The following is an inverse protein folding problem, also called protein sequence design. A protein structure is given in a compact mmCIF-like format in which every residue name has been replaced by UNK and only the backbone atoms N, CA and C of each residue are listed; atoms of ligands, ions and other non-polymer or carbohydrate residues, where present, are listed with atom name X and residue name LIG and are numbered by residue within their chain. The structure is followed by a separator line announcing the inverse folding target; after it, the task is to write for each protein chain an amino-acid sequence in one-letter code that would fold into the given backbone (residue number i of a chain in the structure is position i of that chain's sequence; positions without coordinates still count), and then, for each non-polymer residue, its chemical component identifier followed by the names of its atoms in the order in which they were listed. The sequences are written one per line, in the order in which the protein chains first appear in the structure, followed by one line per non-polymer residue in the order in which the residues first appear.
data_IF_246988011618
#
_entry.id   IF_246988011618
#
_cell.length_a   1.000
_cell.length_b   1.000
_cell.length_c   1.000
_cell.angle_alpha   90.00
_cell.angle_beta   90.00
_cell.angle_gamma   90.00
#
_symmetry.space_group_name_H-M   'P 1'
#
loop_
_entity.id
_entity.type
_entity.pdbx_description
1 polymer ?
#
# COMPACT_ATOMS: atom_id res chain seq x y z
N UNK A 1 -6.87 3.39 -19.10
CA UNK A 1 -6.95 1.65 -18.66
C UNK A 1 -6.31 1.14 -17.50
N UNK A 2 -7.12 0.96 -16.51
CA UNK A 2 -6.54 0.63 -15.47
C UNK A 2 -6.07 -1.62 -14.60
N UNK A 3 -4.97 -1.69 -14.32
CA UNK A 3 -4.51 -2.91 -14.30
C UNK A 3 -5.01 -3.24 -12.67
N UNK A 4 -5.50 -4.14 -12.29
CA UNK A 4 -6.23 -4.22 -11.03
C UNK A 4 -6.05 -5.76 -10.05
N UNK A 5 -5.73 -6.08 -9.58
CA UNK A 5 -6.21 -7.09 -8.67
C UNK A 5 -7.00 -6.89 -7.72
N UNK A 6 -7.68 -7.93 -6.88
CA UNK A 6 -8.68 -7.78 -6.03
C UNK A 6 -8.91 -9.09 -5.22
N UNK A 7 -8.73 -9.18 -3.95
CA UNK A 7 -9.02 -10.21 -3.00
C UNK A 7 -10.04 -11.11 -2.86
N UNK A 8 -10.09 -12.66 -2.97
CA UNK A 8 -10.95 -13.33 -2.92
C UNK A 8 -11.28 -12.91 -1.89
N UNK A 9 -10.67 -13.26 -0.32
CA UNK A 9 -10.87 -12.93 0.59
C UNK A 9 -11.44 -11.56 0.75
N UNK A 10 -12.53 -11.65 1.93
CA UNK A 10 -12.78 -9.85 2.46
C UNK A 10 -12.42 -9.55 3.96
N UNK A 11 -11.80 -8.53 4.03
CA UNK A 11 -11.79 -8.39 5.67
C UNK A 11 -12.77 -7.70 6.10
N UNK A 12 -12.45 -7.42 7.61
CA UNK A 12 -13.46 -7.12 8.32
C UNK A 12 -13.30 -5.45 9.06
N UNK A 13 -14.43 -4.77 9.17
CA UNK A 13 -13.90 -3.79 9.61
C UNK A 13 -13.60 -4.12 11.26
N UNK A 14 -12.76 -3.01 11.91
CA UNK A 14 -12.75 -3.30 13.36
C UNK A 14 -11.82 -4.51 13.70
N UNK A 15 -10.91 -5.07 12.48
CA UNK A 15 -10.06 -6.26 12.56
C UNK A 15 -8.42 -6.02 12.64
N UNK A 16 -7.56 -5.43 12.98
CA UNK A 16 -6.37 -5.77 12.75
C UNK A 16 -6.47 -6.53 11.32
N UNK A 17 -5.99 -6.29 10.37
CA UNK A 17 -5.53 -7.35 9.21
C UNK A 17 -4.11 -6.71 8.47
N UNK A 18 -3.40 -7.85 8.43
CA UNK A 18 -2.26 -7.17 7.67
C UNK A 18 -2.10 -7.68 6.39
N UNK A 19 -1.88 -6.52 5.36
CA UNK A 19 -2.21 -6.37 3.95
C UNK A 19 -0.89 -6.32 2.80
N UNK A 20 -0.79 -6.61 2.09
CA UNK A 20 0.37 -6.64 1.22
C UNK A 20 -0.19 -6.82 -0.64
N UNK A 21 0.50 -5.92 -1.14
CA UNK A 21 0.52 -5.88 -2.66
C UNK A 21 2.06 -6.48 -3.03
N UNK A 22 2.02 -6.86 -4.24
CA UNK A 22 3.28 -7.10 -4.59
C UNK A 22 3.02 -6.96 -6.84
N UNK A 23 3.89 -6.55 -7.07
CA UNK A 23 4.12 -6.67 -8.61
C UNK A 23 5.82 -6.78 -9.13
N UNK A 24 5.36 -7.28 -10.09
CA UNK A 24 7.02 -7.64 -10.55
C UNK A 24 6.79 -7.49 -12.03
N UNK A 25 7.01 -6.81 -12.83
CA UNK A 25 7.23 -6.82 -14.33
C UNK A 25 8.07 -8.07 -14.98
N UNK A 26 9.18 -8.56 -14.72
CA UNK A 26 9.57 -10.00 -15.66
C UNK A 26 8.72 -10.91 -15.48
N UNK A 27 7.45 -11.29 -14.22
CA UNK A 27 7.07 -12.31 -14.51
C UNK A 27 5.84 -11.56 -14.78
N UNK A 28 5.15 -10.44 -14.72
CA UNK A 28 3.89 -9.38 -14.48
C UNK A 28 2.59 -10.16 -13.51
N UNK A 29 3.20 -10.73 -12.71
CA UNK A 29 2.40 -11.12 -11.61
C UNK A 29 1.99 -9.44 -10.58
N UNK A 30 0.95 -9.55 -10.35
CA UNK A 30 -0.40 -9.10 -9.25
C UNK A 30 0.09 -10.54 -8.33
N UNK A 31 0.13 -10.00 -7.08
CA UNK A 31 -0.20 -10.98 -6.10
C UNK A 31 -0.95 -9.96 -4.69
N UNK A 32 -1.69 -10.25 -4.25
CA UNK A 32 -2.33 -9.47 -2.88
C UNK A 32 -2.19 -10.79 -1.93
N UNK A 33 -1.54 -10.49 -0.14
CA UNK A 33 -1.50 -11.14 0.66
C UNK A 33 -2.60 -10.24 1.77
N UNK A 34 -2.65 -11.21 2.64
CA UNK A 34 -4.06 -11.14 3.74
C UNK A 34 -3.26 -11.98 4.98
N UNK A 35 -2.65 -10.97 6.19
CA UNK A 35 -2.25 -11.96 6.82
C UNK A 35 -0.77 -12.48 6.85
N UNK A 36 -0.36 -12.18 5.85
CA UNK A 36 1.00 -12.78 5.33
C UNK A 36 0.84 -13.87 4.58
N UNK A 37 -0.18 -14.70 3.95
CA UNK A 37 -0.79 -15.60 3.34
C UNK A 37 -0.81 -15.13 1.85
N UNK A 38 -0.61 -15.65 1.21
CA UNK A 38 -1.09 -15.18 -0.58
C UNK A 38 -2.70 -15.79 -0.29
N UNK A 39 -3.29 -14.52 -0.92
CA UNK A 39 -4.91 -14.40 -1.04
C UNK A 39 -4.80 -14.40 -2.68
N UNK A 40 -4.46 -13.76 -3.61
CA UNK A 40 -4.54 -13.85 -5.02
C UNK A 40 -3.44 -13.63 -5.60
N UNK A 41 -3.26 -14.41 -6.70
CA UNK A 41 -2.42 -13.70 -7.54
C UNK A 41 -2.86 -13.79 -9.44
N UNK A 42 -2.50 -12.94 -10.01
CA UNK A 42 -2.94 -12.72 -11.23
C UNK A 42 -1.67 -11.70 -12.34
N UNK A 43 -1.91 -12.61 -13.55
CA UNK A 43 -1.23 -11.86 -14.83
C UNK A 43 -1.36 -10.88 -14.95
N UNK A 44 -1.17 -9.96 -15.23
CA UNK A 44 -1.38 -8.70 -15.79
C UNK A 44 -1.02 -8.40 -17.12
N UNK A 45 -1.36 -7.68 -18.14
CA UNK A 45 -1.05 -7.68 -19.32
C UNK A 45 0.64 -6.81 -19.10
N UNK A 46 1.50 -6.88 -19.66
CA UNK A 46 3.16 -5.95 -19.32
C UNK A 46 2.97 -4.34 -19.74
N UNK A 47 2.33 -3.69 -18.70
CA UNK A 47 2.88 -2.78 -18.77
C UNK A 47 3.48 -2.00 -17.57
N UNK A 48 4.58 -1.16 -18.09
CA UNK A 48 5.15 -0.50 -16.81
C UNK A 48 4.28 0.57 -15.92
N UNK A 49 4.29 0.34 -15.12
CA UNK A 49 4.04 1.28 -13.88
C UNK A 49 4.17 2.84 -14.38
N UNK A 50 3.37 3.94 -14.67
CA UNK A 50 4.15 5.24 -14.40
C UNK A 50 4.57 5.66 -13.28
N UNK A 51 5.41 6.17 -13.34
CA UNK A 51 6.15 6.70 -12.03
C UNK A 51 5.10 7.81 -10.76
N UNK A 52 4.35 7.84 -11.57
CA UNK A 52 3.54 8.83 -10.50
C UNK A 52 4.01 10.46 -10.55
N UNK A 53 3.59 11.54 -10.72
CA UNK A 53 4.50 12.65 -10.31
C UNK A 53 3.99 13.23 -9.07
N UNK A 54 3.05 12.70 -8.45
CA UNK A 54 2.31 12.92 -7.20
C UNK A 54 2.98 12.54 -5.62
N UNK A 55 3.20 12.99 -4.60
CA UNK A 55 3.27 12.54 -3.24
C UNK A 55 3.34 10.92 -3.23
N UNK A 56 3.73 10.49 -2.37
CA UNK A 56 3.58 9.06 -1.91
C UNK A 56 3.04 9.76 -0.68
N UNK A 57 1.35 8.89 -0.99
CA UNK A 57 0.15 9.50 0.60
C UNK A 57 0.16 8.05 1.32
N UNK A 58 0.19 7.57 2.38
CA UNK A 58 -0.79 6.65 3.17
C UNK A 58 -1.84 7.31 3.69
N UNK A 59 -2.75 6.72 4.14
CA UNK A 59 -4.62 7.09 4.39
C UNK A 59 -4.89 8.15 3.52
N UNK A 60 -4.51 8.58 2.22
CA UNK A 60 -5.02 8.97 1.16
C UNK A 60 -4.92 9.35 -0.39
N UNK A 61 -5.92 9.29 -1.57
CA UNK A 61 -5.09 9.28 -2.82
C UNK A 61 -5.76 10.70 -3.21
N UNK A 62 -4.94 11.40 -3.51
CA UNK A 62 -4.85 12.85 -4.24
C UNK A 62 -5.90 12.86 -5.75
N UNK A 63 -6.03 11.01 -5.95
CA UNK A 63 -6.65 11.49 -7.29
C UNK A 63 -7.95 11.11 -7.49
N UNK A 64 -8.44 10.58 -6.19
CA UNK A 64 -9.91 9.85 -6.01
C UNK A 64 -10.63 10.86 -5.04
N UNK A 65 -9.47 10.65 -3.90
CA UNK A 65 -10.31 11.59 -2.56
C UNK A 65 -10.46 10.53 -1.60
N UNK A 66 -10.26 9.79 -1.62
CA UNK A 66 -10.53 8.22 -0.65
C UNK A 66 -9.55 8.53 0.22
N UNK A 67 -10.36 8.97 1.50
CA UNK A 67 -9.18 8.97 3.05
C UNK A 67 -9.96 7.26 3.83
N UNK A 68 -8.91 6.97 4.15
CA UNK A 68 -8.91 6.05 5.40
C UNK A 68 -9.41 6.47 6.67
N UNK A 69 -10.50 5.44 6.89
CA UNK A 69 -11.29 5.73 8.67
C UNK A 69 -10.76 4.43 9.47
N UNK A 70 -10.10 4.67 10.28
CA UNK A 70 -9.21 3.63 11.18
C UNK A 70 -8.10 4.28 11.33
N UNK A 71 -6.98 3.00 11.74
CA UNK A 71 -5.73 2.84 12.09
C UNK A 71 -4.73 2.56 11.15
N UNK A 72 -3.61 2.79 10.76
CA UNK A 72 -2.39 2.00 10.15
C UNK A 72 -1.79 2.42 11.01
N UNK A 73 -0.82 0.84 10.95
CA UNK A 73 0.55 0.90 11.20
C UNK A 73 1.63 0.01 10.15
N UNK A 74 2.98 0.30 10.44
CA UNK A 74 4.11 -0.72 9.91
C UNK A 74 4.03 -0.25 8.49
N UNK A 75 3.69 0.91 7.63
CA UNK A 75 3.31 1.04 6.72
C UNK A 75 4.97 0.88 5.44
N UNK A 76 5.26 0.43 4.64
CA UNK A 76 6.14 0.38 3.78
C UNK A 76 6.22 0.12 2.48
N UNK A 77 7.27 0.65 1.45
CA UNK A 77 7.40 0.58 0.55
C UNK A 77 8.76 0.03 0.27
N UNK A 78 8.87 -1.14 -0.92
CA UNK A 78 9.87 -1.45 -1.55
C UNK A 78 9.80 -1.57 -3.07
N UNK A 79 11.15 -1.55 -3.19
CA UNK A 79 11.41 -1.52 -4.82
C UNK A 79 11.58 -2.71 -5.31
N UNK A 80 11.16 -3.88 -4.82
CA UNK A 80 10.89 -4.99 -5.11
C UNK A 80 9.74 -5.97 -4.74
N UNK A 81 9.37 -6.95 -5.46
CA UNK A 81 8.34 -8.08 -5.27
C UNK A 81 8.69 -8.98 -4.13
N UNK A 82 8.24 -9.01 -3.01
CA UNK A 82 8.65 -9.44 -1.96
C UNK A 82 7.97 -11.22 -1.91
N UNK A 83 8.71 -12.17 -1.48
CA UNK A 83 7.85 -13.62 -1.64
C UNK A 83 6.98 -13.46 -0.57
N UNK A 84 6.27 -14.59 -0.12
CA UNK A 84 5.40 -14.62 0.99
C UNK A 84 5.94 -15.13 1.87
N UNK A 85 7.47 -15.16 2.06
CA UNK A 85 8.11 -16.23 3.46
C UNK A 85 8.60 -14.95 3.91
N UNK A 86 8.88 -13.62 3.14
CA UNK A 86 9.59 -12.40 3.80
C UNK A 86 8.30 -11.59 3.92
N UNK A 87 7.08 -11.60 3.39
CA UNK A 87 5.62 -10.69 4.13
C UNK A 87 5.61 -11.55 5.54
N UNK A 88 5.44 -12.89 5.42
CA UNK A 88 4.98 -13.73 6.85
C UNK A 88 5.81 -13.13 7.94
N UNK A 89 7.32 -13.02 7.43
CA UNK A 89 8.08 -12.33 8.62
C UNK A 89 8.27 -10.96 8.72
N UNK A 90 8.23 -10.36 8.26
CA UNK A 90 8.20 -8.92 8.07
C UNK A 90 6.69 -8.80 8.88
N UNK A 91 6.12 -8.95 8.65
CA UNK A 91 4.81 -8.51 9.10
C UNK A 91 4.29 -8.55 10.87
N UNK A 92 5.65 -9.36 10.97
CA UNK A 92 5.63 -9.49 12.94
C UNK A 92 7.15 -9.11 12.82
N UNK A 93 7.92 -8.04 12.57
CA UNK A 93 8.41 -7.55 13.06
C UNK A 93 8.58 -5.99 12.65
N UNK A 94 9.28 -4.93 13.74
CA UNK A 94 9.50 -3.73 12.83
C UNK A 94 10.21 -3.46 12.27
N UNK A 95 10.60 -3.28 11.07
CA UNK A 95 11.95 -2.61 10.17
C UNK A 95 12.44 -1.51 10.41
N UNK A 96 13.58 -1.42 10.55
CA UNK A 96 13.96 0.05 11.32
C UNK A 96 15.65 -0.37 10.52
N UNK A 97 16.11 0.90 9.67
CA UNK A 97 17.93 0.77 9.37
C UNK A 97 19.30 0.00 10.33
N UNK A 98 18.01 -0.51 11.40
CA UNK A 98 19.05 -1.12 12.33
C UNK A 98 18.90 -2.94 12.68
N UNK A 99 17.03 -3.44 12.25
CA UNK A 99 17.01 -4.50 12.36
C UNK A 99 16.98 -5.54 11.27
N UNK A 100 17.29 -5.48 10.23
CA UNK A 100 18.36 -6.50 9.56
C UNK A 100 17.26 -6.95 8.05
N UNK A 101 16.97 -6.32 7.60
CA UNK A 101 16.06 -6.97 5.99
C UNK A 101 15.90 -5.66 5.00
N UNK A 102 17.06 -5.05 4.53
CA UNK A 102 16.94 -3.30 4.34
C UNK A 102 16.67 -3.16 2.33
N UNK A 103 17.27 -4.38 1.92
CA UNK A 103 17.22 -5.00 0.35
C UNK A 103 16.52 -4.53 -0.08
N UNK A 104 16.14 -3.45 -1.21
CA UNK A 104 14.58 -2.65 -1.36
C UNK A 104 13.88 -2.35 -0.44
N UNK A 105 14.21 -1.96 0.51
CA UNK A 105 13.25 -1.28 1.72
C UNK A 105 13.58 0.52 1.18
N UNK A 106 12.58 1.22 0.66
CA UNK A 106 12.25 2.35 0.48
C UNK A 106 11.80 3.39 1.78
N UNK A 107 10.74 2.57 2.06
CA UNK A 107 9.63 3.57 3.33
C UNK A 107 9.51 2.70 4.10
N UNK A 108 9.84 3.18 5.43
CA UNK A 108 9.58 2.40 6.51
C UNK A 108 8.95 3.25 7.90
N UNK A 109 7.75 3.25 7.44
CA UNK A 109 7.03 4.38 8.76
C UNK A 109 6.14 3.51 10.02
N UNK A 110 6.93 2.76 10.93
CA UNK A 110 6.20 1.93 12.04
C UNK A 110 5.38 2.22 12.71
N UNK A 111 5.76 4.41 12.93
CA UNK A 111 4.61 4.80 13.73
C UNK A 111 5.26 4.93 15.09
N UNK A 112 6.35 4.80 15.73
CA UNK A 112 6.69 4.39 17.16
C UNK A 112 7.55 5.81 17.60
N UNK A 113 7.02 5.56 18.94
CA UNK A 113 7.66 6.92 19.27
C UNK A 113 6.78 7.88 19.73
N UNK A 114 5.75 8.30 19.05
CA UNK A 114 5.27 9.27 19.06
C UNK A 114 3.85 9.68 20.35
N UNK A 115 4.41 10.45 21.12
CA UNK A 115 3.16 10.13 22.57
C UNK A 115 2.16 10.72 21.70
N UNK A 116 0.58 10.54 22.43
CA UNK A 116 -0.84 10.27 21.61
C UNK A 116 -0.89 12.08 21.36
N UNK A 117 -0.56 12.52 20.05
CA UNK A 117 -0.86 13.56 19.32
C UNK A 117 -1.25 13.81 18.14
N UNK A 118 -1.73 14.98 18.03
CA UNK A 118 -1.60 15.22 16.45
C UNK A 118 -0.59 15.73 15.52
N UNK A 119 0.75 16.32 16.68
CA UNK A 119 1.84 16.96 15.92
C UNK A 119 2.48 15.58 16.40
N UNK A 120 2.61 15.05 15.41
CA UNK A 120 3.71 13.63 15.40
C UNK A 120 4.76 13.49 14.03
N UNK A 121 5.95 13.29 14.34
CA UNK A 121 7.17 13.76 14.00
C UNK A 121 6.97 12.20 12.79
N UNK A 122 6.89 12.02 11.53
CA UNK A 122 6.94 10.88 10.65
C UNK A 122 8.14 10.40 10.49
N UNK A 123 8.50 9.68 10.77
CA UNK A 123 9.89 9.23 10.47
C UNK A 123 10.34 8.31 9.43
N UNK A 124 11.04 8.58 8.16
CA UNK A 124 11.19 7.06 7.71
C UNK A 124 12.33 6.43 8.44
N UNK A 125 12.41 5.43 8.85
CA UNK A 125 13.14 4.72 9.57
C UNK A 125 13.88 3.47 8.33
N UNK A 126 13.52 3.45 7.10
CA UNK A 126 14.13 3.33 6.48
C UNK A 126 15.82 3.74 6.19
N UNK A 127 16.46 3.44 5.37
CA UNK A 127 17.55 3.89 5.04
C UNK A 127 17.79 5.10 3.49
N UNK A 128 16.09 5.53 3.16
CA UNK A 128 16.60 6.28 2.08
C UNK A 128 15.85 7.74 2.49
N UNK A 129 15.36 7.61 3.90
CA UNK A 129 14.80 9.29 4.28
C UNK A 129 14.08 9.77 3.64
N UNK A 130 12.86 9.40 3.42
CA UNK A 130 11.96 10.06 3.28
C UNK A 130 10.70 9.85 4.10
N UNK A 131 10.95 11.14 5.19
CA UNK A 131 10.17 11.41 6.13
C UNK A 131 9.15 11.69 5.63
N UNK A 132 7.45 11.53 6.46
CA UNK A 132 6.56 12.07 5.89
C UNK A 132 6.30 13.23 6.39
N UNK A 133 5.49 13.70 5.91
CA UNK A 133 4.78 15.64 6.62
C UNK A 133 3.12 14.99 7.13
N UNK A 134 2.96 14.53 8.41
CA UNK A 134 1.56 14.36 8.68
C UNK A 134 0.44 15.46 8.60
N UNK A 135 -0.93 15.00 8.11
CA UNK A 135 -1.84 15.87 7.94
C UNK A 135 -3.00 15.55 9.02
N UNK A 136 -2.99 15.91 10.16
CA UNK A 136 -4.20 16.17 10.64
C UNK A 136 -4.39 14.51 11.50
N UNK A 137 -3.80 13.51 10.88
CA UNK A 137 -3.24 12.20 11.52
C UNK A 137 -3.19 12.61 13.05
N UNK A 138 -3.54 11.09 14.01
CA UNK A 138 -3.04 11.46 15.42
C UNK A 138 -2.35 9.96 15.48
N UNK A 139 -1.47 10.13 16.40
CA UNK A 139 -0.59 9.23 17.11
C UNK A 139 -1.78 8.73 18.20
N UNK A 140 -1.93 7.25 18.14
CA UNK A 140 -2.80 6.43 18.81
C UNK A 140 -2.27 5.02 19.75
N UNK A 141 -2.71 5.20 20.89
CA UNK A 141 -2.27 3.74 22.12
C UNK A 141 -2.18 2.87 21.48
N UNK A 142 -0.79 2.58 22.80
CA UNK A 142 -0.45 0.63 22.67
C UNK A 142 -1.13 -0.22 23.20
N UNK A 143 -2.28 -0.32 23.25
CA UNK A 143 -3.48 -1.14 23.80
C UNK A 143 -4.23 -1.69 22.39
N UNK A 144 -4.44 -1.03 21.59
CA UNK A 144 -5.06 -1.68 19.69
C UNK A 144 -4.21 -2.26 19.15
N UNK A 145 -3.58 -2.94 18.97
CA UNK A 145 -2.54 -3.21 18.20
C UNK A 145 -2.82 -4.32 17.60
N UNK A 146 -1.74 -4.89 16.04
CA UNK A 146 -2.08 -5.82 15.21
C UNK A 146 -1.96 -7.09 16.14
N UNK A 147 -2.35 -8.24 16.14
CA UNK A 147 -1.94 -9.29 17.23
C UNK A 147 -0.86 -10.08 17.17
N UNK A 148 0.24 -9.77 16.21
CA UNK A 148 1.38 -10.23 16.28
C UNK A 148 2.62 -9.72 16.24
N UNK A 149 3.26 -9.72 17.96
CA UNK A 149 4.23 -9.63 18.16
C UNK A 149 5.00 -8.58 17.47
N UNK A 150 5.01 -6.78 17.73
CA UNK A 150 5.56 -5.90 18.01
C UNK A 150 5.18 -5.11 19.33
N UNK A 151 6.80 -5.31 19.89
CA UNK A 151 7.00 -4.36 21.09
C UNK A 151 7.55 -2.92 20.82
N UNK A 152 6.12 -1.91 21.98
CA UNK A 152 5.99 -0.74 21.13
C UNK A 152 5.20 -0.50 20.25
N UNK A 153 4.01 -0.21 20.13
CA UNK A 153 3.32 -0.18 19.23
C UNK A 153 2.07 0.80 19.29
N UNK A 154 2.53 2.15 18.78
CA UNK A 154 1.78 3.39 18.13
C UNK A 154 1.16 2.84 17.06
N UNK A 155 0.40 3.69 16.82
CA UNK A 155 -0.52 3.61 15.46
C UNK A 155 -0.97 5.01 15.02
N UNK A 156 -0.93 5.42 13.68
CA UNK A 156 -1.47 6.74 13.30
C UNK A 156 -3.10 6.37 13.32
N UNK A 157 -3.97 6.77 13.47
CA UNK A 157 -5.49 7.21 13.43
C UNK A 157 -5.78 8.35 12.42
N UNK A 158 -6.39 7.89 11.44
CA UNK A 158 -7.23 8.35 10.61
C UNK A 158 -8.77 9.13 10.81
N UNK A 159 -9.23 9.86 10.37
CA UNK A 159 -10.87 9.89 11.06
C UNK A 159 -11.38 9.67 9.92
N UNK A 160 -10.64 9.63 8.60
CA UNK A 160 -11.67 9.28 7.37
C UNK A 160 -11.86 11.05 6.20
N UNK A 161 -11.33 11.59 6.98
CA UNK A 161 -11.71 13.56 6.35
C UNK A 161 -10.11 14.39 6.99
N UNK A 162 -9.63 14.43 5.32
CA UNK A 162 -8.17 15.14 5.31
C UNK A 162 -7.38 15.26 5.87
N UNK A 163 -7.57 13.39 6.60
CA UNK A 163 -6.05 12.93 7.35
C UNK A 163 -5.00 12.63 6.35
N UNK A 164 -4.13 12.15 6.71
CA UNK A 164 -3.24 11.80 5.60
C UNK A 164 -1.75 12.34 5.62
N UNK A 165 -0.44 11.16 5.59
CA UNK A 165 0.73 11.09 5.45
C UNK A 165 1.34 11.58 3.77
N UNK A 166 2.17 12.30 3.91
CA UNK A 166 3.02 12.11 2.26
C UNK A 166 4.13 12.56 2.41
N UNK A 167 4.82 11.91 1.47
CA UNK A 167 6.22 11.51 1.69
C UNK A 167 6.65 12.08 0.20
N UNK A 168 7.19 13.05 -0.21
CA UNK A 168 7.68 13.97 -1.43
C UNK A 168 7.63 13.00 -2.32
N UNK A 169 7.22 12.94 -3.74
CA UNK A 169 7.65 12.46 -5.01
C UNK A 169 9.31 12.31 -5.09
N UNK A 170 9.91 11.10 -5.62
CA UNK A 170 11.40 10.77 -6.19
C UNK A 170 11.11 10.17 -6.80
N UNK A 171 12.09 9.16 -7.68
CA UNK A 171 12.16 8.21 -8.51
C UNK A 171 12.24 7.28 -7.80
N UNK A 172 12.36 7.16 -6.41
CA UNK A 172 13.00 6.19 -5.44
C UNK A 172 11.37 5.53 -4.95
N UNK A 173 10.55 6.13 -4.57
CA UNK A 173 9.44 6.38 -4.23
C UNK A 173 8.18 5.71 -5.11
N UNK A 174 8.64 5.81 -6.55
CA UNK A 174 8.09 5.76 -7.93
C UNK A 174 8.60 4.36 -8.37
N UNK A 175 8.64 2.87 -8.15
CA UNK A 175 9.40 1.89 -8.37
C UNK A 175 9.09 1.59 -9.80
N UNK A 176 9.07 0.91 -10.70
CA UNK A 176 8.24 0.73 -12.03
C UNK A 176 8.96 -0.99 -12.52
N UNK A 177 10.15 -1.50 -11.93
CA UNK A 177 10.13 -2.62 -12.34
C UNK A 177 9.57 -3.68 -11.06
N UNK A 178 9.46 -3.52 -10.32
CA UNK A 178 8.57 -4.52 -9.04
C UNK A 178 8.83 -3.77 -7.55
N UNK A 179 7.59 -3.64 -6.99
CA UNK A 179 7.48 -3.03 -5.70
C UNK A 179 6.78 -4.16 -4.91
N UNK A 180 6.60 -3.76 -3.59
CA UNK A 180 5.81 -4.35 -2.48
C UNK A 180 4.87 -2.82 -2.00
N UNK A 181 3.83 -2.92 -1.18
CA UNK A 181 3.22 -2.06 -0.48
C UNK A 181 2.74 -3.01 0.73
N UNK A 182 2.90 -2.94 2.13
CA UNK A 182 2.41 -3.27 2.93
C UNK A 182 2.04 -2.79 4.12
N UNK A 183 1.38 -3.17 4.60
CA UNK A 183 0.96 -2.43 5.82
C UNK A 183 -0.09 -3.18 7.05
N UNK A 184 -0.10 -2.64 8.02
CA UNK A 184 -1.22 -3.41 9.15
C UNK A 184 -2.29 -2.12 8.82
N UNK A 185 -3.40 -2.81 8.90
CA UNK A 185 -4.50 -2.10 8.92
C UNK A 185 -5.74 -2.19 9.78
N UNK A 186 -6.81 -1.29 10.79
CA UNK A 186 -7.59 -1.71 11.12
C UNK A 186 -8.71 -0.62 11.15
N UNK A 187 -9.40 -0.47 9.79
CA UNK A 187 -10.51 0.06 8.85
C UNK A 187 -12.06 -0.15 9.85
N UNK A 188 -12.61 0.92 9.88
CA UNK A 188 -13.79 1.38 10.39
C UNK A 188 -14.92 1.46 9.63
N UNK A 189 -14.58 1.63 8.43
CA UNK A 189 -15.74 1.92 7.39
C UNK A 189 -14.58 1.47 6.04
N UNK A 190 -15.42 1.03 4.65
CA UNK A 190 -14.62 0.77 3.58
C UNK A 190 -15.63 2.10 2.39
N UNK A 191 -15.72 2.90 2.91
CA UNK A 191 -16.39 3.76 2.37
C UNK A 191 -15.72 4.84 1.22
N UNK A 192 -15.46 5.28 -0.12
CA UNK A 192 -15.39 5.99 -0.61
C UNK A 192 -13.41 5.38 -0.72
N UNK A 193 -13.43 3.85 -1.28
CA UNK A 193 -12.12 3.87 -1.70
C UNK A 193 -10.97 3.96 -0.92
N UNK A 194 -10.95 3.64 0.55
CA UNK A 194 -10.01 4.24 1.09
C UNK A 194 -8.51 3.83 0.92
N UNK A 195 -7.89 4.75 0.75
CA UNK A 195 -6.57 4.36 0.60
C UNK A 195 -5.32 4.22 1.17
N UNK A 196 -4.82 2.98 1.53
CA UNK A 196 -3.40 2.69 2.59
C UNK A 196 -2.36 2.94 1.85
N UNK A 197 -1.88 2.56 0.88
CA UNK A 197 -0.63 3.60 0.17
C UNK A 197 -0.85 3.58 -1.18
N UNK A 198 -0.33 4.78 -1.51
CA UNK A 198 -0.23 5.24 -3.22
C UNK A 198 -0.16 6.78 -3.57
N UNK A 199 0.09 6.68 -4.82
CA UNK A 199 0.58 8.28 -5.08
C UNK A 199 -0.46 9.15 -5.69
N UNK A 200 -1.16 8.33 -6.65
CA UNK A 200 -2.13 8.93 -7.55
C UNK A 200 -3.16 7.56 -8.14
N UNK A 201 -4.04 7.18 -7.83
CA UNK A 201 -5.13 6.26 -8.44
C UNK A 201 -5.32 6.37 -9.83
N UNK A 202 -4.87 7.37 -9.94
CA UNK A 202 -5.14 7.98 -11.68
C UNK A 202 -3.79 7.23 -12.53
N UNK A 203 -2.66 7.98 -12.14
CA UNK A 203 -1.18 7.88 -12.62
C UNK A 203 0.19 7.49 -12.02
N UNK A 204 -0.48 6.65 -10.55
CA UNK A 204 0.62 5.78 -9.72
C UNK A 204 0.10 4.55 -9.00
N UNK A 205 0.73 3.46 -8.62
CA UNK A 205 0.71 2.43 -8.11
C UNK A 205 -0.37 3.07 -6.88
N UNK A 206 -1.51 2.02 -6.40
CA UNK A 206 -2.35 1.80 -5.24
C UNK A 206 -2.47 0.72 -4.66
N UNK A 207 -2.52 0.52 -3.06
CA UNK A 207 -3.00 -0.36 -2.58
C UNK A 207 -4.36 0.47 -1.74
N UNK A 208 -5.44 -0.29 -1.91
CA UNK A 208 -6.53 0.57 -0.87
C UNK A 208 -7.89 -0.59 -0.81
N UNK A 209 -9.04 -0.30 -0.46
CA UNK A 209 -9.69 -1.45 -0.46
C UNK A 209 -11.23 -0.97 -1.14
N UNK A 210 -11.54 -1.61 -1.76
CA UNK A 210 -12.73 -1.64 -2.85
C UNK A 210 -13.88 -1.07 -2.00
N UNK A 211 -14.27 0.14 -2.53
CA UNK A 211 -15.44 0.65 -1.95
C UNK A 211 -17.32 0.34 -2.89
N UNK A 212 -16.65 -0.74 -4.13
CA UNK A 212 -17.60 -0.99 -4.56
C UNK A 212 -18.58 -2.50 -3.66
N UNK A 213 -19.52 -1.85 -3.20
CA UNK A 213 -20.70 -2.72 -2.62
C UNK A 213 -19.59 -3.08 -0.89
N UNK A 214 -19.09 -1.54 -0.62
CA UNK A 214 -18.36 -1.61 1.00
C UNK A 214 -17.80 -3.12 1.11
N UNK A 215 -17.22 -4.47 0.18
CA UNK A 215 -17.30 -5.68 0.45
C UNK A 215 -16.04 -5.66 1.12
N UNK A 216 -15.06 -4.85 1.80
CA UNK A 216 -13.70 -5.25 2.41
C UNK A 216 -12.59 -6.01 1.43
N UNK A 217 -12.64 -5.72 -0.02
CA UNK A 217 -11.99 -6.82 -0.44
C UNK A 217 -10.64 -5.60 -1.09
N UNK A 218 -9.25 -6.27 -0.70
CA UNK A 218 -7.86 -5.65 -0.73
C UNK A 218 -8.08 -5.35 -2.56
N UNK A 219 -7.57 -4.57 -2.98
CA UNK A 219 -7.31 -4.13 -4.47
C UNK A 219 -5.56 -3.86 -4.30
N UNK A 220 -4.74 -4.00 -6.02
CA UNK A 220 -3.71 -3.27 -6.13
C UNK A 220 -3.96 -3.22 -7.52
N UNK A 221 -3.35 -1.71 -7.25
CA UNK A 221 -3.53 -1.30 -9.13
C UNK A 221 -2.04 -0.55 -9.33
N UNK A 222 -2.04 -0.59 -10.80
CA UNK A 222 -1.07 0.27 -11.42
C UNK A 222 -1.99 0.76 -12.70
N UNK A 223 -1.55 1.91 -12.87
CA UNK A 223 -2.07 2.65 -14.65
C UNK A 223 -1.20 1.99 -15.50
N UNK A 224 -1.70 2.00 -16.70
CA UNK A 224 -1.17 1.30 -17.65
C UNK A 224 -0.57 2.20 -18.16
N UNK A 225 1.29 2.77 -18.33
CA UNK A 225 1.84 2.83 -19.20
C UNK A 225 1.81 2.42 -20.41
N UNK A 226 1.73 3.48 -21.92
CA UNK A 226 1.93 3.66 -22.81
C UNK A 226 0.82 2.66 -23.92
N UNK A 227 0.81 2.62 -25.22
CA UNK A 227 0.11 2.68 -26.11
C UNK A 227 -0.21 0.99 -26.40
N UNK A 228 -1.98 1.24 -26.03
CA UNK A 228 -2.34 -0.51 -26.37
C UNK A 228 -1.93 -1.01 -28.27
N UNK A 229 -1.16 -2.04 -28.12
CA UNK A 229 -1.03 -2.47 -29.35
C UNK A 229 -2.46 -2.69 -29.93
N UNK A 230 -2.84 -1.75 -31.28
CA UNK A 230 -3.82 -1.63 -31.74
C UNK A 230 -4.24 -3.19 -32.27
N UNK A 231 -4.80 -4.12 -31.90
CA UNK A 231 -5.23 -5.63 -32.57
C UNK A 231 -5.85 -4.90 -33.46
N UNK A 232 -5.05 -4.80 -34.85
CA UNK A 232 -5.99 -5.08 -36.07
C UNK A 232 -6.59 -6.52 -36.39
N UNK A 233 -7.42 -6.57 -35.98
CA UNK A 233 -8.83 -7.85 -36.28
C UNK A 233 -8.08 -8.09 -37.41
N UNK A 234 -7.53 -9.92 -37.48
CA UNK A 234 -6.98 -10.72 -37.98
C UNK A 234 -8.06 -10.72 -39.01
N UNK A 235 -8.30 -10.36 -40.52
CA UNK A 235 -9.71 -10.58 -41.62
C UNK A 235 -9.69 -12.41 -41.36
N UNK A 236 -11.12 -11.96 -41.04
CA UNK A 236 -11.94 -13.31 -40.94
C UNK A 236 -11.45 -13.73 -42.58
N UNK A 237 -10.95 -14.50 -43.16
CA UNK A 237 -11.31 -15.88 -44.14
C UNK A 237 -11.77 -17.38 -44.05
N UNK A 238 -13.25 -16.35 -44.30
CA UNK A 238 -13.82 -17.41 -44.48
C UNK A 238 -13.37 -18.22 -45.38
N UNK A 239 -13.16 -19.53 -45.49
CA UNK A 239 -13.36 -20.70 -46.11
C UNK A 239 -14.97 -21.37 -46.40
#
# INVERSE_FOLDING_TARGET
TRLTSKTTSVIQNNLWTHVAGTYNSATNLFSIYINGALDTTTTVPSAAPSSGTDSLYIGYDAGSGGYFSGMIDEARVWNRALSEAEISRNLRTSLTASGGAYDGLIVSVPFQGAAISTDFTVLDQSVSGFDAVNNGAVSVDFGNRPPTYLSWNESAEFDGTGDYLAAANSNAVSPTAAYTLEAWIYPRSFDNSPTIIGKNFQSGFWLGIDSTASTGKIVLFIPKGGAVPSFTSLPLTNQ
#
